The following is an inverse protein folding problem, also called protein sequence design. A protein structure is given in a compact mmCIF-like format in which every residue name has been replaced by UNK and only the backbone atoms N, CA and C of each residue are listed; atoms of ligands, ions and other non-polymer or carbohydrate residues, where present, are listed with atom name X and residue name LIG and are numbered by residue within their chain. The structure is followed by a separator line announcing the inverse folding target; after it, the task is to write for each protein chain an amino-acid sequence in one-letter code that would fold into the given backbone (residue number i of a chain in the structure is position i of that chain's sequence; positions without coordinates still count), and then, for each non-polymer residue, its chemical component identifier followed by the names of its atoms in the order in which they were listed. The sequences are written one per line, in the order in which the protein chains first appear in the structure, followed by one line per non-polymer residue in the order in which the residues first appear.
data_IF_730338799695
#
_entry.id   IF_730338799695
#
_cell.length_a   1.000
_cell.length_b   1.000
_cell.length_c   1.000
_cell.angle_alpha   90.00
_cell.angle_beta   90.00
_cell.angle_gamma   90.00
#
_symmetry.space_group_name_H-M   'P 1'
#
loop_
_entity.id
_entity.type
_entity.pdbx_description
1 polymer ?
#
# COMPACT_ATOMS: atom_id res chain seq x y z
N UNK A 1 -9.27 -2.18 -7.41
CA UNK A 1 -9.24 -3.47 -7.08
C UNK A 1 -7.78 -3.39 -5.78
N UNK A 2 -8.02 -4.29 -5.10
CA UNK A 2 -6.95 -4.78 -4.08
C UNK A 2 -6.06 -5.80 -4.33
N UNK A 3 -4.75 -6.19 -4.42
CA UNK A 3 -4.02 -7.01 -4.90
C UNK A 3 -3.23 -7.80 -3.39
N UNK A 4 -3.35 -9.28 -3.70
CA UNK A 4 -2.68 -9.64 -2.94
C UNK A 4 -1.74 -10.83 -2.95
N UNK A 5 -0.32 -10.73 -2.61
CA UNK A 5 1.05 -11.20 -2.87
C UNK A 5 1.48 -12.38 -1.59
N UNK A 6 1.18 -13.60 -2.17
CA UNK A 6 2.03 -15.06 -1.83
C UNK A 6 3.52 -15.25 -2.29
N UNK A 7 3.90 -14.23 -0.85
CA UNK A 7 5.49 -14.35 -1.36
C UNK A 7 6.08 -15.72 -0.91
N UNK A 8 6.81 -16.77 -0.76
CA UNK A 8 7.66 -18.00 -0.69
C UNK A 8 9.20 -17.91 -0.19
N UNK A 9 9.90 -18.26 0.70
CA UNK A 9 11.30 -17.75 0.94
C UNK A 9 11.83 -16.46 1.99
N UNK A 10 12.63 -16.39 1.72
CA UNK A 10 13.22 -15.23 2.58
C UNK A 10 13.20 -13.75 2.13
N UNK A 11 12.02 -13.08 2.93
CA UNK A 11 11.78 -11.70 2.45
C UNK A 11 12.54 -10.63 2.68
N UNK A 12 13.53 -10.12 2.13
CA UNK A 12 14.26 -8.52 2.42
C UNK A 12 13.33 -7.56 3.11
N UNK A 13 12.88 -7.38 3.74
CA UNK A 13 11.83 -6.48 3.88
C UNK A 13 12.31 -4.75 3.56
N UNK A 14 13.67 -4.51 3.63
CA UNK A 14 14.24 -3.44 3.55
C UNK A 14 14.41 -2.74 2.37
N UNK A 15 14.71 -3.95 1.45
CA UNK A 15 14.99 -4.06 0.19
C UNK A 15 13.44 -3.93 -0.38
N UNK A 16 12.41 -4.44 0.17
CA UNK A 16 11.00 -4.62 -0.63
C UNK A 16 10.57 -2.85 -0.24
N UNK A 17 10.41 -2.54 1.14
CA UNK A 17 9.93 -1.30 1.28
C UNK A 17 10.65 -0.16 0.31
N UNK A 18 12.18 -0.18 -0.22
CA UNK A 18 12.77 0.47 -0.67
C UNK A 18 12.69 0.62 -1.84
N UNK A 19 12.33 -0.58 -2.79
CA UNK A 19 11.84 -0.54 -4.21
C UNK A 19 10.26 -0.01 -4.64
N UNK A 20 9.70 -0.22 -3.43
CA UNK A 20 7.95 0.12 -3.74
C UNK A 20 8.26 1.69 -3.51
N UNK A 21 8.96 1.76 -2.70
CA UNK A 21 9.12 3.63 -2.09
C UNK A 21 9.87 3.99 -3.50
N UNK A 22 11.04 3.73 -4.80
CA UNK A 22 11.00 3.62 -5.95
C UNK A 22 10.24 3.72 -6.77
N UNK A 23 9.10 3.15 -6.94
CA UNK A 23 7.93 2.79 -7.91
C UNK A 23 6.83 4.55 -7.47
N UNK A 24 7.03 4.74 -6.06
CA UNK A 24 6.38 6.05 -5.73
C UNK A 24 6.79 7.09 -6.53
N UNK A 25 7.88 7.11 -6.08
CA UNK A 25 8.94 8.53 -7.03
C UNK A 25 8.99 8.14 -8.35
N UNK A 26 9.25 7.46 -8.91
CA UNK A 26 9.18 7.29 -9.85
C UNK A 26 7.91 8.02 -11.18
N UNK A 27 6.52 7.21 -10.67
CA UNK A 27 5.38 7.27 -10.81
C UNK A 27 3.97 8.28 -10.15
N UNK A 28 3.88 9.32 -10.66
CA UNK A 28 3.51 10.37 -10.52
C UNK A 28 1.88 9.79 -10.54
N UNK A 29 1.08 9.27 -10.80
CA UNK A 29 -0.31 8.33 -10.63
C UNK A 29 -0.84 8.07 -9.57
N UNK A 30 0.45 6.96 -9.05
CA UNK A 30 0.47 6.54 -7.87
C UNK A 30 0.36 7.67 -6.55
N UNK A 31 0.92 8.78 -6.56
CA UNK A 31 1.02 10.01 -5.32
C UNK A 31 -0.09 10.71 -5.70
N UNK A 32 -0.99 10.52 -6.73
CA UNK A 32 -2.10 11.47 -6.47
C UNK A 32 -2.81 11.42 -5.21
N UNK A 33 -3.71 12.77 -4.35
CA UNK A 33 -4.29 12.77 -3.57
C UNK A 33 -5.51 13.95 -4.33
N UNK A 34 -6.88 13.59 -4.07
CA UNK A 34 -8.18 14.24 -4.11
C UNK A 34 -8.42 15.12 -3.17
N UNK A 35 -8.84 16.30 -3.21
CA UNK A 35 -9.41 17.23 -3.06
C UNK A 35 -10.75 17.97 -3.19
N UNK A 36 -11.75 18.31 -2.65
CA UNK A 36 -12.33 19.36 -2.69
C UNK A 36 -12.52 20.75 -2.45
N UNK A 37 -13.12 21.75 -3.49
CA UNK A 37 -12.88 22.96 -3.66
C UNK A 37 -14.00 23.42 -4.19
N UNK A 38 -15.24 24.10 -3.76
CA UNK A 38 -16.15 24.67 -3.81
C UNK A 38 -17.16 23.63 -4.63
N UNK A 39 -17.43 22.47 -4.27
CA UNK A 39 -17.86 21.23 -4.82
C UNK A 39 -17.48 20.44 -6.17
N UNK A 40 -16.02 21.10 -6.03
CA UNK A 40 -15.38 20.07 -7.40
C UNK A 40 -14.41 19.48 -7.15
N UNK A 41 -14.59 18.70 -7.31
CA UNK A 41 -12.86 17.28 -7.12
C UNK A 41 -11.87 17.44 -8.00
N UNK A 42 -10.72 17.80 -7.34
CA UNK A 42 -9.14 18.13 -7.95
C UNK A 42 -8.51 17.09 -7.50
N UNK A 43 -7.34 16.96 -8.61
CA UNK A 43 -6.08 16.16 -7.94
C UNK A 43 -4.85 16.88 -8.02
N UNK A 44 -4.49 16.63 -7.21
CA UNK A 44 -2.56 17.39 -7.10
C UNK A 44 -1.63 16.11 -6.71
N UNK A 45 -0.94 15.63 -7.26
CA UNK A 45 0.52 14.74 -6.91
C UNK A 45 0.95 15.34 -5.81
N UNK A 46 1.63 14.40 -4.59
CA UNK A 46 2.00 14.66 -3.36
C UNK A 46 3.52 14.38 -4.09
N UNK A 47 4.24 15.15 -3.27
CA UNK A 47 6.09 14.80 -3.29
C UNK A 47 6.67 14.26 -2.07
N UNK A 48 7.98 13.59 -1.74
CA UNK A 48 8.46 13.04 -0.78
C UNK A 48 7.49 11.90 -0.09
N UNK A 49 6.55 11.08 -0.64
CA UNK A 49 5.49 10.20 -0.08
C UNK A 49 6.53 9.10 -0.03
N UNK A 50 6.76 8.27 1.37
CA UNK A 50 6.99 7.10 1.61
C UNK A 50 6.16 5.89 2.31
N UNK A 51 6.39 4.66 1.99
CA UNK A 51 5.57 3.61 2.39
C UNK A 51 5.88 3.42 3.80
N UNK A 52 4.87 3.09 4.84
CA UNK A 52 5.30 2.45 5.89
C UNK A 52 4.81 1.09 5.83
N UNK A 53 5.05 0.18 6.28
CA UNK A 53 4.88 -1.32 5.96
C UNK A 53 5.23 -2.30 7.07
N UNK A 54 4.15 -1.68 8.12
CA UNK A 54 3.60 -2.57 9.14
C UNK A 54 3.43 -3.85 8.87
N UNK A 55 4.07 -5.01 10.01
CA UNK A 55 3.92 -6.00 9.85
C UNK A 55 3.08 -6.81 10.46
N UNK A 56 2.13 -7.37 9.72
CA UNK A 56 1.32 -7.92 11.03
C UNK A 56 0.98 -9.40 10.95
N UNK A 57 1.60 -10.19 12.06
CA UNK A 57 1.72 -11.46 12.46
C UNK A 57 0.45 -11.99 12.60
N UNK A 58 0.02 -13.44 11.60
CA UNK A 58 -0.86 -14.09 11.33
C UNK A 58 -1.22 -15.37 11.30
N UNK A 59 -2.15 -15.88 11.96
CA UNK A 59 -2.17 -17.61 11.73
C UNK A 59 -3.21 -17.38 11.00
N UNK A 60 -3.13 -17.86 10.01
CA UNK A 60 -4.42 -18.33 9.01
C UNK A 60 -3.94 -19.55 7.91
N UNK A 61 -4.72 -20.33 8.41
CA UNK A 61 -5.37 -21.83 8.38
C UNK A 61 -4.93 -21.79 6.16
N UNK A 62 -4.62 -23.14 6.16
CA UNK A 62 -4.01 -23.21 4.48
C UNK A 62 -5.72 -22.58 3.50
N UNK A 63 -6.55 -23.03 4.42
CA UNK A 63 -8.09 -22.42 3.60
C UNK A 63 -8.32 -20.99 4.28
N UNK A 64 -7.68 -20.41 4.85
CA UNK A 64 -7.76 -18.65 4.89
C UNK A 64 -6.57 -17.95 4.28
N UNK A 65 -5.65 -18.93 3.89
CA UNK A 65 -4.77 -17.60 2.86
C UNK A 65 -5.42 -17.00 1.92
N UNK A 66 -6.49 -17.73 0.92
CA UNK A 66 -7.50 -16.94 -0.03
C UNK A 66 -8.71 -16.10 0.72
N UNK A 67 -8.62 -15.73 1.27
CA UNK A 67 -9.62 -14.97 2.31
C UNK A 67 -8.72 -13.65 3.57
N UNK A 68 -7.61 -13.48 2.95
CA UNK A 68 -7.10 -12.37 4.07
C UNK A 68 -8.12 -11.28 3.49
N UNK A 69 -8.59 -10.78 5.35
CA UNK A 69 -9.34 -9.62 5.08
C UNK A 69 -8.74 -8.35 5.18
N UNK A 70 -8.96 -7.51 3.94
CA UNK A 70 -8.53 -6.33 3.79
C UNK A 70 -9.37 -5.04 4.88
N UNK A 71 -8.95 -5.61 6.61
CA UNK A 71 -9.41 -5.11 7.41
C UNK A 71 -8.22 -4.22 7.94
N UNK A 72 -7.60 -3.50 6.59
CA UNK A 72 -6.46 -2.19 7.40
C UNK A 72 -7.87 -1.28 7.66
N UNK A 73 -7.31 -0.75 9.45
CA UNK A 73 -8.09 0.32 9.61
C UNK A 73 -7.75 1.27 9.01
N UNK A 74 -8.46 2.21 8.61
CA UNK A 74 -8.24 3.63 8.01
C UNK A 74 -8.05 4.59 9.27
N UNK A 75 -6.51 4.65 10.11
CA UNK A 75 -5.90 5.69 10.84
C UNK A 75 -6.65 6.35 10.31
N UNK A 76 -7.39 7.59 11.14
CA UNK A 76 -7.72 9.11 10.74
C UNK A 76 -6.62 9.83 11.16
#
# INVERSE_FOLDING_TARGET
MPVFLLLRGKLNRIALQKSLNTLLNRHESLRLKFHEENGQVFMQPTHNMTLDLPIIETFLTDTERGKLPVALKKSG
#
